data_IF_971021012777
#
_entry.id   IF_971021012777
#
_cell.length_a   1.000
_cell.length_b   1.000
_cell.length_c   1.000
_cell.angle_alpha   90.00
_cell.angle_beta   90.00
_cell.angle_gamma   90.00
#
_symmetry.space_group_name_H-M   'P 1'
#
loop_
_entity.id
_entity.type
_entity.pdbx_description
1 polymer ?
#
# COMPACT_ATOMS: atom_id res chain seq x y z
N UNK A 1 -21.15 26.44 -8.44
CA UNK A 1 -19.86 26.21 -8.67
C UNK A 1 -19.69 25.71 -9.75
N UNK A 2 -18.84 26.41 -10.82
CA UNK A 2 -19.02 26.16 -12.59
C UNK A 2 -18.36 24.70 -12.84
N UNK A 3 -18.48 24.10 -14.10
CA UNK A 3 -18.04 23.03 -14.60
C UNK A 3 -16.30 23.32 -14.78
N UNK A 4 -15.73 24.50 -14.94
CA UNK A 4 -14.62 24.79 -15.13
C UNK A 4 -13.47 24.60 -13.73
N UNK A 5 -14.60 25.17 -12.74
CA UNK A 5 -13.78 25.23 -11.30
C UNK A 5 -13.64 23.37 -11.13
N UNK A 6 -14.85 22.53 -11.41
CA UNK A 6 -14.46 21.26 -11.04
C UNK A 6 -13.48 20.60 -11.88
N UNK A 7 -13.15 20.83 -12.61
CA UNK A 7 -12.21 19.94 -14.19
C UNK A 7 -10.58 20.30 -13.63
N UNK A 8 -10.45 21.78 -12.97
CA UNK A 8 -9.50 22.55 -12.46
C UNK A 8 -8.82 21.80 -11.04
N UNK A 9 -9.52 21.43 -10.48
CA UNK A 9 -9.64 20.61 -9.26
C UNK A 9 -9.36 19.19 -9.34
N UNK A 10 -9.89 18.59 -10.18
CA UNK A 10 -9.66 17.47 -10.86
C UNK A 10 -8.34 17.20 -11.29
N UNK A 11 -7.74 18.27 -12.00
CA UNK A 11 -6.52 17.99 -12.61
C UNK A 11 -5.17 18.09 -11.50
N UNK A 12 -5.79 18.95 -10.97
CA UNK A 12 -5.08 18.93 -9.70
C UNK A 12 -4.59 17.86 -8.79
N UNK A 13 -5.78 17.37 -8.49
CA UNK A 13 -5.91 16.11 -7.59
C UNK A 13 -5.07 15.01 -8.46
N UNK A 14 -4.97 15.30 -9.40
CA UNK A 14 -4.35 13.44 -10.46
C UNK A 14 -2.55 14.29 -10.21
N UNK A 15 -2.63 15.74 -10.52
CA UNK A 15 -1.24 16.38 -10.49
C UNK A 15 -0.97 15.81 -9.28
N UNK A 16 -1.31 15.80 -7.93
CA UNK A 16 -0.71 15.27 -6.43
C UNK A 16 -0.61 14.32 -6.40
N UNK A 17 -1.21 12.99 -6.85
CA UNK A 17 -1.48 11.68 -7.20
C UNK A 17 -0.02 11.30 -7.43
N UNK A 18 0.32 11.87 -8.93
CA UNK A 18 1.38 11.47 -9.14
C UNK A 18 2.84 12.07 -9.02
N UNK A 19 2.67 13.11 -8.11
CA UNK A 19 3.69 13.81 -7.51
C UNK A 19 4.18 12.71 -6.36
N UNK A 20 3.28 12.24 -5.70
CA UNK A 20 3.09 10.91 -4.49
C UNK A 20 4.01 9.96 -4.99
N UNK A 21 3.55 9.39 -6.20
CA UNK A 21 4.09 8.46 -6.68
C UNK A 21 5.86 8.56 -6.87
N UNK A 22 6.08 9.92 -7.71
CA UNK A 22 7.39 10.08 -7.73
C UNK A 22 8.32 9.80 -6.84
N UNK A 23 7.87 10.27 -5.93
CA UNK A 23 8.63 10.60 -4.35
C UNK A 23 8.44 8.77 -3.40
N UNK A 24 7.59 7.99 -4.40
CA UNK A 24 7.50 6.76 -3.80
C UNK A 24 6.43 6.62 -2.46
N UNK A 25 5.31 7.88 -2.31
CA UNK A 25 4.69 7.88 -1.11
C UNK A 25 3.63 7.83 -1.90
N UNK A 26 3.29 7.16 -2.73
CA UNK A 26 1.76 6.43 -2.95
C UNK A 26 1.18 5.20 -2.38
N UNK A 27 0.69 5.45 -1.72
CA UNK A 27 0.11 4.31 -0.75
C UNK A 27 -1.87 4.42 -0.87
N UNK A 28 -2.39 3.26 -1.62
CA UNK A 28 -3.53 3.15 -1.93
C UNK A 28 -3.97 2.13 -0.62
N UNK A 29 -3.47 0.86 -0.48
CA UNK A 29 -3.69 -0.11 0.14
C UNK A 29 -2.53 -0.62 0.83
N UNK A 30 -2.24 -1.03 2.16
CA UNK A 30 -1.32 -1.79 2.67
C UNK A 30 -1.48 -3.43 1.99
N UNK A 31 -0.31 -4.06 2.01
CA UNK A 31 0.13 -5.51 1.98
C UNK A 31 -0.32 -6.28 2.85
N UNK A 32 -0.89 -7.47 2.91
CA UNK A 32 -1.06 -7.72 4.04
C UNK A 32 0.46 -7.99 4.62
N UNK A 33 0.40 -8.09 6.10
CA UNK A 33 1.89 -7.93 6.98
C UNK A 33 2.38 -6.71 7.34
N UNK A 34 1.84 -5.25 6.38
CA UNK A 34 2.03 -3.74 6.22
C UNK A 34 1.26 -3.22 7.29
N UNK A 35 1.46 -2.30 7.85
CA UNK A 35 0.57 -1.23 8.22
C UNK A 35 0.99 0.17 8.04
N UNK A 36 0.22 0.61 7.75
CA UNK A 36 0.13 2.29 7.65
C UNK A 36 1.05 2.83 8.52
N UNK A 37 1.86 4.16 8.11
CA UNK A 37 2.72 4.43 9.74
C UNK A 37 3.08 6.20 9.15
N UNK A 38 1.38 7.12 9.49
CA UNK A 38 1.80 8.20 8.93
C UNK A 38 0.71 8.56 7.95
N UNK A 39 0.53 9.27 6.63
CA UNK A 39 0.56 9.35 5.21
C UNK A 39 0.79 8.81 4.38
N UNK A 40 2.04 8.86 4.22
CA UNK A 40 3.18 8.66 3.30
C UNK A 40 4.22 6.98 3.64
N UNK A 41 4.20 6.45 4.56
CA UNK A 41 4.64 5.28 4.99
C UNK A 41 4.02 4.52 5.26
N UNK A 42 4.49 3.20 5.02
CA UNK A 42 4.18 2.08 5.47
C UNK A 42 5.21 1.21 6.15
N UNK A 43 5.26 0.28 7.55
CA UNK A 43 5.85 -0.31 7.96
C UNK A 43 5.53 -1.83 7.82
N UNK A 44 6.35 -2.89 8.57
CA UNK A 44 5.71 -4.02 8.55
C UNK A 44 4.75 -4.49 9.82
N UNK A 45 4.24 -5.05 10.24
CA UNK A 45 3.08 -5.25 11.11
C UNK A 45 3.80 -5.40 12.11
N UNK A 46 3.86 -4.78 13.60
CA UNK A 46 4.53 -5.37 14.65
C UNK A 46 4.17 -6.32 15.31
N UNK A 47 3.01 -7.13 15.18
CA UNK A 47 2.59 -7.91 15.56
C UNK A 47 3.36 -9.38 15.04
N UNK A 48 4.05 -9.94 16.09
CA UNK A 48 5.23 -10.96 15.82
C UNK A 48 4.21 -12.16 15.35
N UNK A 49 3.26 -12.47 15.80
CA UNK A 49 2.37 -13.29 15.68
C UNK A 49 1.88 -13.27 14.06
N UNK A 50 1.51 -12.31 13.56
CA UNK A 50 1.40 -11.89 11.82
C UNK A 50 2.50 -11.89 11.12
N UNK A 51 3.81 -11.26 11.73
CA UNK A 51 5.03 -11.97 11.23
C UNK A 51 5.06 -13.55 11.03
N UNK A 52 5.19 -13.69 11.83
CA UNK A 52 5.64 -15.03 11.61
C UNK A 52 4.70 -16.86 11.07
N UNK A 53 3.48 -16.10 11.14
CA UNK A 53 2.16 -16.69 10.00
C UNK A 53 2.50 -16.26 8.82
N UNK A 54 3.17 -15.38 8.34
CA UNK A 54 3.48 -15.03 6.81
C UNK A 54 4.85 -15.60 6.95
N UNK A 55 5.73 -15.65 7.33
CA UNK A 55 6.89 -16.65 7.11
C UNK A 55 6.45 -17.42 7.16
N UNK A 56 5.55 -18.19 8.13
CA UNK A 56 5.51 -19.81 7.86
C UNK A 56 4.96 -20.08 6.69
N UNK A 57 3.71 -19.45 5.94
CA UNK A 57 2.64 -19.89 4.33
C UNK A 57 4.20 -19.37 3.48
N UNK A 58 5.23 -18.72 3.09
CA UNK A 58 5.94 -19.01 2.62
C UNK A 58 7.11 -20.16 2.86
N UNK A 59 7.47 -20.43 3.88
CA UNK A 59 8.27 -21.61 4.19
C UNK A 59 7.33 -22.79 3.30
N UNK A 60 6.25 -23.16 3.68
CA UNK A 60 4.87 -24.40 3.37
C UNK A 60 4.87 -24.30 2.30
N UNK A 61 5.02 -23.03 1.44
CA UNK A 61 5.28 -22.71 0.09
C UNK A 61 6.50 -23.54 -0.78
N UNK A 62 7.44 -23.11 -0.21
CA UNK A 62 8.63 -23.65 -0.95
C UNK A 62 8.57 -25.04 -0.35
N UNK A 63 7.95 -25.65 0.27
CA UNK A 63 7.99 -27.00 1.06
C UNK A 63 7.67 -27.75 -0.34
N UNK A 64 6.50 -27.08 -0.25
CA UNK A 64 5.01 -28.07 -1.13
C UNK A 64 4.64 -27.50 -2.22
N UNK A 65 5.45 -26.42 -2.75
CA UNK A 65 5.41 -26.08 -4.29
C UNK A 65 3.45 -25.54 -4.52
N UNK A 66 2.77 -25.61 -3.53
CA UNK A 66 1.63 -25.72 -3.79
C UNK A 66 0.70 -24.88 -2.76
N UNK A 67 -0.03 -23.60 -2.87
CA UNK A 67 -1.03 -23.58 -2.25
C UNK A 67 -2.23 -24.33 -1.07
N UNK A 68 -1.88 -25.69 -1.53
CA UNK A 68 -3.04 -25.87 -0.79
C UNK A 68 -2.50 -27.22 0.45
#
# INVERSE_FOLDING_TARGET
>A
MSEMELSVLRQRSHEALHQKTRRCELFMTAAIGYVHIGQDRIDKDPDRRVQDAIGLVFAKFDEMRSVR
#
